data_IF_491456053854
#
_entry.id   IF_491456053854
#
_cell.length_a   1.000
_cell.length_b   1.000
_cell.length_c   1.000
_cell.angle_alpha   90.00
_cell.angle_beta   90.00
_cell.angle_gamma   90.00
#
_symmetry.space_group_name_H-M   'P 1'
#
loop_
_entity.id
_entity.type
_entity.pdbx_description
1 polymer ?
#
# COMPACT_ATOMS: atom_id res chain seq x y z
N UNK A 1 18.87 6.76 -0.43
CA UNK A 1 17.40 6.19 -0.17
C UNK A 1 16.56 6.29 -1.32
N UNK A 2 15.68 4.81 -1.13
CA UNK A 2 14.89 4.92 -1.80
C UNK A 2 13.05 5.18 -1.27
N UNK A 3 12.67 5.71 -2.01
CA UNK A 3 11.36 5.99 -1.71
C UNK A 3 10.26 5.05 -2.86
N UNK A 4 9.11 4.71 -2.11
CA UNK A 4 8.01 3.88 -2.75
C UNK A 4 6.65 4.35 -2.66
N UNK A 5 6.62 4.73 -3.33
CA UNK A 5 4.96 5.17 -3.62
C UNK A 5 3.66 4.15 -4.55
N UNK A 6 2.75 3.85 -3.61
CA UNK A 6 1.56 3.05 -4.36
C UNK A 6 0.46 4.02 -3.84
N UNK A 7 -0.45 4.14 -5.52
CA UNK A 7 -1.71 4.30 -4.85
C UNK A 7 -2.96 3.45 -5.71
N UNK A 8 -3.98 3.18 -5.27
CA UNK A 8 -4.98 2.65 -5.67
C UNK A 8 -6.28 3.07 -5.80
N UNK A 9 -6.82 2.51 -6.72
CA UNK A 9 -8.97 3.31 -6.48
C UNK A 9 -9.28 2.19 -6.45
N UNK A 10 -10.36 1.32 -5.69
CA UNK A 10 -11.00 0.45 -5.24
C UNK A 10 -12.26 0.55 -5.55
N UNK A 11 -12.82 -1.24 -5.98
CA UNK A 11 -14.29 -1.24 -6.79
C UNK A 11 -15.39 -0.67 -5.82
N UNK A 12 -16.58 0.12 -6.15
CA UNK A 12 -17.37 -0.05 -4.97
C UNK A 12 -17.61 -0.81 -4.63
N UNK A 13 -17.71 -2.24 -4.88
CA UNK A 13 -17.86 -3.82 -4.19
C UNK A 13 -17.06 -5.02 -5.03
N UNK A 14 -16.06 -5.58 -4.02
CA UNK A 14 -15.45 -7.05 -3.85
C UNK A 14 -15.37 -7.47 -3.36
N UNK A 15 -14.72 -8.69 -3.07
CA UNK A 15 -15.00 -9.87 -2.26
C UNK A 15 -16.32 -9.50 -0.97
N UNK A 16 -17.05 -9.36 -1.49
CA UNK A 16 -18.38 -9.64 -0.70
C UNK A 16 -18.59 -8.11 0.27
N UNK A 17 -17.52 -7.22 -0.39
CA UNK A 17 -17.93 -6.39 0.51
C UNK A 17 -17.72 -4.67 -0.13
N UNK A 18 -18.21 -3.57 0.69
CA UNK A 18 -17.92 -2.37 -0.50
C UNK A 18 -16.91 -1.62 -0.24
N UNK A 19 -16.85 -0.64 -1.12
CA UNK A 19 -14.99 -0.14 -0.91
C UNK A 19 -15.10 0.50 0.60
N UNK A 20 -15.60 1.02 1.29
CA UNK A 20 -15.41 1.57 2.82
C UNK A 20 -15.09 0.62 3.79
N UNK A 21 -15.40 -0.48 3.86
CA UNK A 21 -15.09 -1.95 4.63
C UNK A 21 -13.51 -2.63 4.00
N UNK A 22 -13.09 -2.45 2.68
CA UNK A 22 -12.41 -3.07 1.60
C UNK A 22 -11.52 -2.09 2.09
N UNK A 23 -11.40 -0.65 1.75
CA UNK A 23 -10.14 0.51 2.77
C UNK A 23 -9.74 -0.10 3.78
N UNK A 24 -10.77 -0.34 4.80
CA UNK A 24 -10.52 -0.09 6.08
C UNK A 24 -9.40 -1.89 6.66
N UNK A 25 -9.89 -2.71 5.84
CA UNK A 25 -9.24 -4.18 5.64
C UNK A 25 -7.64 -4.28 5.53
N UNK A 26 -7.56 -3.16 3.38
CA UNK A 26 -6.58 -2.84 3.30
C UNK A 26 -5.40 -2.12 4.05
N UNK A 27 -5.89 -1.22 4.67
CA UNK A 27 -5.53 -0.45 5.23
C UNK A 27 -4.82 -1.26 6.86
N UNK A 28 -5.36 -2.04 7.51
CA UNK A 28 -4.95 -2.64 8.33
C UNK A 28 -3.96 -3.69 7.85
N UNK A 29 -4.10 -4.12 6.55
CA UNK A 29 -3.20 -5.56 5.98
C UNK A 29 -1.99 -4.76 5.62
N UNK A 30 -1.69 -3.56 5.29
CA UNK A 30 -0.86 -3.15 4.59
C UNK A 30 -0.03 -2.27 5.72
N UNK A 31 -0.67 -1.81 7.32
CA UNK A 31 0.00 -1.53 7.99
C UNK A 31 0.35 -2.60 9.04
N UNK A 32 -0.01 -3.83 8.90
CA UNK A 32 0.72 -4.90 9.21
C UNK A 32 2.39 -5.17 8.80
N UNK A 33 2.59 -4.60 7.82
CA UNK A 33 4.22 -5.16 7.19
C UNK A 33 4.86 -3.89 7.66
N UNK A 34 4.74 -2.67 8.50
CA UNK A 34 5.35 -1.90 8.09
C UNK A 34 7.05 -2.01 9.20
N UNK A 35 6.94 -3.16 9.66
CA UNK A 35 8.70 -3.60 9.92
C UNK A 35 8.96 -5.27 9.51
N UNK A 36 8.31 -5.58 8.02
CA UNK A 36 9.35 -6.91 7.85
C UNK A 36 10.51 -6.20 7.54
N UNK A 37 10.89 -5.12 6.50
CA UNK A 37 11.93 -5.29 6.73
C UNK A 37 13.29 -3.89 7.24
N UNK A 38 14.00 -4.44 7.74
CA UNK A 38 14.82 -3.21 9.08
C UNK A 38 15.43 -2.60 8.44
N UNK A 39 15.60 -2.06 6.95
CA UNK A 39 15.84 -1.27 6.59
C UNK A 39 14.99 0.17 5.99
N UNK A 40 13.38 0.16 6.87
CA UNK A 40 12.30 0.52 6.58
C UNK A 40 12.54 2.05 7.39
N UNK A 41 12.55 2.87 6.76
CA UNK A 41 12.61 3.96 7.43
C UNK A 41 11.48 5.29 7.96
N UNK A 42 10.07 5.01 6.63
CA UNK A 42 9.27 5.29 6.82
C UNK A 42 8.03 4.62 6.37
N UNK A 43 6.96 4.65 6.88
CA UNK A 43 5.89 3.81 6.61
C UNK A 43 4.51 4.25 6.36
N UNK A 44 4.02 5.03 5.59
CA UNK A 44 2.78 5.34 5.91
C UNK A 44 1.61 4.88 5.32
N UNK A 45 0.48 4.77 6.01
CA UNK A 45 -0.55 3.99 4.91
C UNK A 45 -1.60 4.87 5.21
N UNK A 46 -2.49 5.67 4.06
CA UNK A 46 -3.43 6.64 4.52
C UNK A 46 -4.56 6.39 3.54
N UNK A 47 -6.01 6.78 4.04
CA UNK A 47 -7.53 6.85 2.69
C UNK A 47 -7.54 8.45 2.51
N UNK A 48 -8.07 8.34 1.48
CA UNK A 48 -9.09 9.81 1.14
C UNK A 48 -9.66 10.64 2.22
N UNK A 49 -9.58 12.02 2.16
CA UNK A 49 -10.23 12.51 3.68
C UNK A 49 -11.08 13.35 2.91
N UNK A 50 -12.03 14.14 4.24
CA UNK A 50 -13.04 14.87 3.39
C UNK A 50 -12.15 15.98 3.65
N UNK A 51 -12.75 16.82 2.85
CA UNK A 51 -12.01 18.08 2.60
C UNK A 51 -10.78 18.23 2.05
N UNK A 52 -9.76 17.40 1.46
CA UNK A 52 -8.81 17.45 0.86
C UNK A 52 -8.91 16.76 0.05
N UNK A 53 -8.18 17.14 -1.64
CA UNK A 53 -8.53 16.58 -3.04
C UNK A 53 -7.53 15.13 -3.03
N UNK A 54 -8.42 14.03 -3.44
CA UNK A 54 -8.06 13.11 -4.10
C UNK A 54 -8.57 12.46 -4.84
N UNK A 55 -7.91 11.50 -6.22
CA UNK A 55 -8.22 10.83 -7.29
C UNK A 55 -8.40 9.44 -6.60
N UNK A 56 -7.62 9.14 -5.83
CA UNK A 56 -7.41 8.18 -5.65
C UNK A 56 -8.04 7.81 -3.95
N UNK A 57 -8.14 5.87 -3.55
CA UNK A 57 -8.68 5.69 -2.11
C UNK A 57 -7.56 5.92 -0.92
N UNK A 58 -6.33 5.16 -1.92
CA UNK A 58 -5.40 4.00 -0.72
C UNK A 58 -4.14 4.62 -1.21
N UNK A 59 -3.11 5.04 -0.12
CA UNK A 59 -1.93 5.37 -0.70
C UNK A 59 -0.76 4.63 0.43
N UNK A 60 0.21 3.98 -0.09
CA UNK A 60 1.30 3.51 0.54
C UNK A 60 2.50 4.26 0.37
N UNK A 61 3.08 5.36 1.33
CA UNK A 61 4.43 6.07 1.50
C UNK A 61 5.35 5.39 1.90
N UNK A 62 6.25 4.67 1.36
CA UNK A 62 7.46 4.25 2.15
C UNK A 62 8.90 5.13 1.76
N UNK A 63 9.31 4.69 2.57
CA UNK A 63 11.22 5.20 2.45
C UNK A 63 11.76 4.27 2.88
N UNK A 64 13.06 3.77 1.84
CA UNK A 64 13.61 2.67 2.44
C UNK A 64 15.40 3.44 2.26
N UNK A 65 16.16 2.62 3.20
CA UNK A 65 17.47 2.77 3.28
C UNK A 65 18.52 2.47 1.82
N UNK A 66 17.46 1.46 1.16
CA UNK A 66 18.93 1.44 -0.22
C UNK A 66 17.25 0.15 -1.12
N UNK A 67 17.84 -0.49 -2.21
CA UNK A 67 17.12 -1.19 -3.03
C UNK A 67 16.90 -2.42 -2.33
N UNK A 68 17.65 -2.80 -1.62
CA UNK A 68 17.80 -4.32 -1.10
C UNK A 68 16.86 -3.96 -0.08
N UNK A 69 16.67 -3.50 0.54
CA UNK A 69 15.79 -3.26 1.81
C UNK A 69 14.15 -3.03 1.41
N UNK A 70 13.97 -2.51 0.00
CA UNK A 70 12.94 -2.14 -0.54
C UNK A 70 12.40 -3.73 -0.81
N UNK A 71 13.48 -4.65 -1.96
CA UNK A 71 13.37 -5.84 -1.86
C UNK A 71 13.31 -6.73 -0.50
N UNK A 72 13.25 -6.68 0.16
CA UNK A 72 13.07 -7.58 1.29
C UNK A 72 11.91 -7.62 1.97
N UNK A 73 11.19 -6.00 1.74
CA UNK A 73 9.73 -5.73 2.14
C UNK A 73 9.32 -6.52 1.02
N UNK A 74 9.32 -6.30 -0.26
CA UNK A 74 8.38 -6.80 -1.35
C UNK A 74 8.66 -8.35 -1.37
N UNK A 75 9.28 -9.09 -1.19
CA UNK A 75 9.70 -10.42 -1.13
C UNK A 75 9.48 -10.69 0.33
N UNK A 76 8.97 -10.62 1.21
CA UNK A 76 8.59 -10.94 2.49
C UNK A 76 7.60 -11.49 1.92
N UNK A 77 6.96 -12.89 2.43
CA UNK A 77 6.17 -13.49 2.64
C UNK A 77 4.47 -13.26 3.00
N UNK A 78 4.53 -12.58 4.24
CA UNK A 78 3.55 -11.26 4.30
C UNK A 78 3.05 -10.36 3.28
N UNK A 79 4.21 -10.16 2.91
CA UNK A 79 4.10 -9.11 1.96
C UNK A 79 3.07 -9.49 0.64
N UNK A 80 3.72 -10.51 0.20
CA UNK A 80 3.49 -11.12 -0.88
C UNK A 80 1.98 -11.97 -0.78
N UNK A 81 1.51 -12.39 0.76
CA UNK A 81 0.42 -12.73 0.43
C UNK A 81 -0.90 -11.40 0.81
N UNK A 82 -0.67 -10.52 0.64
CA UNK A 82 -1.68 -9.21 0.37
C UNK A 82 -1.82 -9.08 -1.12
N UNK A 83 -1.24 -9.63 -1.93
CA UNK A 83 -1.52 -9.26 -3.43
C UNK A 83 -2.57 -10.14 -3.63
N UNK A 84 -3.04 -11.02 -3.55
CA UNK A 84 -4.80 -11.93 -3.74
C UNK A 84 -6.06 -11.04 -3.71
N UNK A 85 -5.58 -10.25 -2.17
CA UNK A 85 -6.56 -9.68 -2.08
C UNK A 85 -6.78 -8.03 -2.49
N UNK A 86 -5.60 -7.43 -2.52
CA UNK A 86 -5.51 -6.09 -3.27
C UNK A 86 -5.75 -6.53 -4.64
N UNK A 87 -5.32 -7.07 -5.34
CA UNK A 87 -5.54 -7.33 -6.53
C UNK A 87 -7.15 -7.67 -7.30
N UNK A 88 -7.60 -8.18 -6.40
CA UNK A 88 -9.35 -8.37 -6.39
C UNK A 88 -10.30 -6.94 -5.96
N UNK A 89 -9.68 -6.08 -5.37
CA UNK A 89 -10.72 -4.91 -4.51
C UNK A 89 -10.40 -4.07 -5.47
N UNK A 90 -9.25 -4.01 -5.95
CA UNK A 90 -8.73 -2.64 -6.59
C UNK A 90 -9.29 -2.77 -8.10
N UNK A 91 -9.47 -1.41 -8.63
CA UNK A 91 -10.11 -0.89 -9.91
C UNK A 91 -8.64 -0.51 -10.93
N UNK A 92 -8.01 0.52 -10.46
CA UNK A 92 -6.35 0.99 -10.63
C UNK A 92 -5.33 0.42 -9.62
N UNK A 93 -3.55 0.43 -9.89
CA UNK A 93 -2.94 0.95 -9.09
C UNK A 93 -2.17 1.67 -10.01
N UNK A 94 -0.81 2.51 -9.33
CA UNK A 94 -0.25 3.15 -9.84
C UNK A 94 0.84 3.01 -8.97
N UNK A 95 2.09 3.01 -9.69
CA UNK A 95 3.53 2.73 -8.61
C UNK A 95 4.53 3.69 -9.35
N UNK A 96 5.22 4.23 -8.17
CA UNK A 96 6.90 4.81 -8.48
C UNK A 96 7.43 4.83 -7.69
N UNK A 97 8.36 4.19 -7.88
CA UNK A 97 9.79 4.06 -7.04
C UNK A 97 11.31 4.85 -7.71
N UNK A 98 11.64 5.62 -6.70
CA UNK A 98 12.72 6.59 -6.83
C UNK A 98 13.97 6.61 -6.07
N UNK A 99 14.94 7.39 -6.40
CA UNK A 99 16.06 7.58 -5.79
C UNK A 99 16.22 8.68 -5.12
N UNK A 100 16.77 8.83 -3.89
CA UNK A 100 17.21 10.43 -3.78
C UNK A 100 18.09 10.77 -2.76
#
# INVERSE_FOLDING_TARGET
MIKHIVMWKLKAHAEGADKAANLQKAKALLEACATLSPGTLRFEVATAQPGLEATYDLILYTEFTDAAALAAYADHPQHVALKPFLGAIREERQCMDYAV
#
